data_IF_992485697948
#
_entry.id   IF_992485697948
#
_cell.length_a   1.000
_cell.length_b   1.000
_cell.length_c   1.000
_cell.angle_alpha   90.00
_cell.angle_beta   90.00
_cell.angle_gamma   90.00
#
_symmetry.space_group_name_H-M   'P 1'
#
loop_
_entity.id
_entity.type
_entity.pdbx_description
1 polymer ?
#
# COMPACT_ATOMS: atom_id res chain seq x y z
N UNK A 1 -12.43 11.16 -12.75
CA UNK A 1 -11.54 10.21 -11.71
C UNK A 1 -9.78 11.07 -11.88
N UNK A 2 -9.45 11.01 -10.79
CA UNK A 2 -7.89 11.62 -11.05
C UNK A 2 -6.89 10.35 -10.88
N UNK A 3 -6.25 9.99 -11.21
CA UNK A 3 -4.97 9.03 -10.92
C UNK A 3 -4.05 10.04 -10.36
N UNK A 4 -3.26 9.22 -9.83
CA UNK A 4 -2.18 9.88 -8.87
C UNK A 4 -0.52 8.47 -9.23
N UNK A 5 0.54 9.23 -8.93
CA UNK A 5 1.35 8.59 -9.10
C UNK A 5 2.76 8.32 -7.99
N UNK A 6 2.58 6.86 -8.06
CA UNK A 6 3.16 6.04 -6.85
C UNK A 6 4.19 5.24 -6.62
N UNK A 7 5.35 4.92 -6.03
CA UNK A 7 6.34 3.85 -6.03
C UNK A 7 5.85 2.77 -5.01
N UNK A 8 5.83 1.83 -5.73
CA UNK A 8 5.53 0.67 -4.91
C UNK A 8 6.35 -0.22 -5.28
N UNK A 9 7.27 -0.93 -4.53
CA UNK A 9 8.23 -1.59 -4.15
C UNK A 9 9.28 -1.18 -5.16
N UNK A 10 9.87 -0.32 -5.52
CA UNK A 10 10.41 0.89 -6.17
C UNK A 10 10.40 0.50 -7.53
N UNK A 11 9.28 0.21 -7.78
CA UNK A 11 8.35 0.58 -8.99
C UNK A 11 7.56 1.86 -9.09
N UNK A 12 7.53 2.78 -10.57
CA UNK A 12 6.64 3.71 -10.17
C UNK A 12 5.04 3.24 -10.70
N UNK A 13 3.70 3.90 -10.09
CA UNK A 13 2.69 3.18 -10.83
C UNK A 13 1.34 4.42 -10.76
N UNK A 14 0.38 4.45 -11.67
CA UNK A 14 -0.50 4.70 -11.72
C UNK A 14 -1.24 4.30 -10.67
N UNK A 15 -1.94 5.24 -9.90
CA UNK A 15 -3.48 4.39 -9.16
C UNK A 15 -4.71 5.34 -8.87
N UNK A 16 -5.49 5.04 -8.94
CA UNK A 16 -6.63 6.08 -8.67
C UNK A 16 -6.38 6.98 -7.23
N UNK A 17 -6.84 8.23 -6.97
CA UNK A 17 -6.59 9.25 -5.97
C UNK A 17 -7.40 8.47 -4.92
N UNK A 18 -7.05 8.63 -3.99
CA UNK A 18 -7.84 8.48 -2.55
C UNK A 18 -8.19 7.28 -1.91
N UNK A 19 -7.18 6.65 -2.88
CA UNK A 19 -7.08 5.13 -1.65
C UNK A 19 -6.67 4.66 -0.51
N UNK A 20 -7.57 3.98 0.62
CA UNK A 20 -6.67 3.65 1.57
C UNK A 20 -6.34 2.53 1.34
N UNK A 21 -5.23 1.69 2.13
CA UNK A 21 -4.61 0.78 2.11
C UNK A 21 -5.38 -0.63 1.62
N UNK A 22 -6.43 -1.03 2.22
CA UNK A 22 -7.29 -2.21 1.64
C UNK A 22 -7.54 -1.51 0.25
N UNK A 23 -8.28 -0.68 0.32
CA UNK A 23 -8.33 -0.32 -1.44
C UNK A 23 -7.38 -0.09 -2.46
N UNK A 24 -5.97 0.11 -1.57
CA UNK A 24 -4.85 0.19 -2.95
C UNK A 24 -4.89 -1.89 -2.98
N UNK A 25 -4.50 -2.42 -2.18
CA UNK A 25 -4.09 -3.63 -1.74
C UNK A 25 -4.94 -4.31 -2.91
N UNK A 26 -6.35 -3.95 -2.94
CA UNK A 26 -7.37 -5.05 -3.89
C UNK A 26 -7.39 -4.43 -5.01
N UNK A 27 -7.08 -3.23 -5.50
CA UNK A 27 -6.51 -2.50 -6.52
C UNK A 27 -5.51 -3.48 -7.23
N UNK A 28 -4.32 -3.61 -6.60
CA UNK A 28 -2.95 -4.29 -7.25
C UNK A 28 -3.22 -5.76 -7.02
N UNK A 29 -4.72 -6.06 -6.92
CA UNK A 29 -4.83 -7.81 -6.70
C UNK A 29 -4.13 -8.74 -5.37
N UNK A 30 -3.85 -7.85 -4.39
CA UNK A 30 -3.31 -8.33 -3.69
C UNK A 30 -4.21 -9.02 -2.44
N UNK A 31 -4.02 -10.43 -2.40
CA UNK A 31 -5.31 -10.83 -1.12
C UNK A 31 -4.05 -11.44 -0.34
N UNK A 32 -3.46 -11.35 0.69
CA UNK A 32 -2.73 -11.94 1.63
C UNK A 32 -3.06 -11.38 2.88
N UNK A 33 -3.37 -12.21 3.95
CA UNK A 33 -3.40 -12.14 4.89
C UNK A 33 -1.94 -11.57 6.08
N UNK A 34 -1.27 -12.05 5.38
CA UNK A 34 0.64 -11.28 5.91
C UNK A 34 1.44 -10.32 5.23
N UNK A 35 0.55 -9.65 4.66
CA UNK A 35 0.95 -8.23 4.35
C UNK A 35 1.51 -7.58 4.98
N UNK A 36 2.55 -6.83 4.89
CA UNK A 36 3.32 -5.90 5.29
C UNK A 36 3.47 -4.84 4.74
N UNK A 37 2.99 -3.41 5.02
CA UNK A 37 2.70 -2.17 4.47
C UNK A 37 3.64 -1.15 4.69
N UNK A 38 4.58 -0.71 4.64
CA UNK A 38 5.21 0.35 4.44
C UNK A 38 5.01 1.32 3.65
N UNK A 39 5.01 2.82 4.31
CA UNK A 39 4.62 3.88 3.85
C UNK A 39 5.44 5.24 4.41
N UNK A 40 6.14 5.58 3.47
CA UNK A 40 7.10 6.48 3.48
C UNK A 40 8.66 6.07 4.70
N UNK A 41 8.63 4.99 4.49
CA UNK A 41 9.22 4.21 5.27
C UNK A 41 8.64 3.75 6.91
N UNK A 42 7.86 3.74 6.81
CA UNK A 42 7.40 3.56 8.31
C UNK A 42 6.06 2.54 8.09
N UNK A 43 6.01 1.32 8.96
CA UNK A 43 5.48 0.63 8.90
C UNK A 43 3.71 0.98 9.25
N UNK A 44 2.86 0.58 8.31
CA UNK A 44 1.35 0.97 8.34
C UNK A 44 1.16 -0.45 9.52
N UNK A 45 0.69 -0.11 10.50
CA UNK A 45 -0.08 -1.20 11.28
C UNK A 45 -1.52 -1.36 10.36
N UNK A 46 -1.58 -2.64 10.89
CA UNK A 46 -2.93 -3.51 10.58
C UNK A 46 -4.18 -2.49 11.03
N UNK A 47 -4.19 -2.07 12.44
CA UNK A 47 -5.22 -1.36 12.75
C UNK A 47 -5.30 0.31 11.93
N UNK A 48 -4.58 0.43 11.56
CA UNK A 48 -4.57 2.63 10.60
C UNK A 48 -4.92 1.74 9.30
N UNK A 49 -4.94 0.67 9.00
CA UNK A 49 -5.05 0.50 7.20
C UNK A 49 -6.01 1.44 6.54
N UNK A 50 -7.51 1.13 7.42
CA UNK A 50 -8.77 1.81 7.09
C UNK A 50 -8.56 3.42 7.27
N UNK A 51 -7.80 4.13 7.93
CA UNK A 51 -7.45 5.46 7.96
C UNK A 51 -6.73 5.96 7.05
N UNK A 52 -5.66 5.36 6.31
CA UNK A 52 -4.51 5.82 5.68
C UNK A 52 -4.71 5.83 4.50
N UNK A 53 -4.68 7.12 4.48
CA UNK A 53 -4.93 7.63 2.70
C UNK A 53 -3.48 7.60 1.35
N UNK A 54 -3.47 6.69 1.05
CA UNK A 54 -2.50 6.81 -0.14
C UNK A 54 -2.20 8.06 -1.34
N UNK A 55 -1.25 8.97 -1.15
CA UNK A 55 -1.20 10.32 -1.88
C UNK A 55 -0.04 10.51 -3.34
N UNK A 56 -0.07 11.16 -3.68
CA UNK A 56 0.79 11.59 -4.60
C UNK A 56 2.31 11.63 -4.11
N UNK A 57 2.95 11.07 -5.12
CA UNK A 57 4.37 10.99 -4.68
C UNK A 57 4.51 9.81 -3.65
N UNK A 58 3.91 9.02 -2.94
CA UNK A 58 3.85 8.67 -1.44
C UNK A 58 4.56 7.12 -2.33
N UNK A 59 6.03 7.04 -1.10
CA UNK A 59 6.66 5.47 -1.50
C UNK A 59 5.99 4.48 -0.76
N UNK A 60 5.98 3.52 -0.84
CA UNK A 60 5.41 1.81 -0.43
C UNK A 60 6.05 0.73 -0.82
N UNK A 61 6.16 0.42 0.16
CA UNK A 61 6.79 -1.37 0.17
C UNK A 61 5.34 -2.35 0.90
N UNK A 62 5.39 -3.26 -0.36
CA UNK A 62 4.80 -4.30 0.30
C UNK A 62 5.44 -5.36 0.71
N UNK A 63 5.23 -5.98 1.43
CA UNK A 63 5.77 -7.80 1.55
C UNK A 63 4.70 -8.33 1.77
N UNK A 64 5.38 -9.59 2.26
CA UNK A 64 4.83 -10.68 2.51
C UNK A 64 5.45 -11.44 3.87
N UNK A 65 4.45 -11.57 4.84
CA UNK A 65 5.21 -11.97 6.02
C UNK A 65 5.57 -12.76 5.90
N UNK A 66 7.08 -14.00 5.52
CA UNK A 66 6.80 -15.27 6.04
C UNK A 66 7.15 -15.24 7.30
N UNK A 67 6.45 -16.14 7.48
CA UNK A 67 5.94 -16.64 8.76
C UNK A 67 7.11 -17.30 9.48
N UNK A 68 7.92 -17.38 10.08
CA UNK A 68 8.94 -18.23 10.33
C UNK A 68 8.20 -19.28 11.80
N UNK A 69 7.48 -20.33 11.29
CA UNK A 69 7.05 -21.32 12.25
C UNK A 69 6.16 -20.89 13.27
#
# INVERSE_FOLDING_TARGET
MKDIQVSINAESKKIPENLNIPQLLNFLELKDDLLVVELNEEVVMRADWDTTTVGEGDKLEIVKAIGGG
#
